data_IF_000188851152
#
_entry.id   IF_000188851152
#
_cell.length_a   1.000
_cell.length_b   1.000
_cell.length_c   1.000
_cell.angle_alpha   90.00
_cell.angle_beta   90.00
_cell.angle_gamma   90.00
#
_symmetry.space_group_name_H-M   'P 1'
#
loop_
_entity.id
_entity.type
_entity.pdbx_description
1 polymer ?
#
# COMPACT_ATOMS: atom_id res chain seq x y z
N UNK A 1 -21.75 3.36 26.90
CA UNK A 1 -21.08 3.00 25.28
C UNK A 1 -19.99 3.10 25.41
N UNK A 2 -19.51 2.12 24.60
CA UNK A 2 -18.12 2.64 24.07
C UNK A 2 -17.81 3.07 22.81
N UNK A 3 -17.66 4.42 23.07
CA UNK A 3 -17.74 5.40 21.80
C UNK A 3 -16.46 4.48 20.98
N UNK A 4 -17.07 4.08 19.46
CA UNK A 4 -16.72 3.24 18.55
C UNK A 4 -15.94 4.45 17.79
N UNK A 5 -14.61 4.28 17.69
CA UNK A 5 -13.44 5.01 16.91
C UNK A 5 -13.87 5.49 15.65
N UNK A 6 -14.51 6.52 14.97
CA UNK A 6 -14.82 6.60 13.60
C UNK A 6 -13.49 5.98 12.61
N UNK A 7 -13.67 4.81 11.84
CA UNK A 7 -12.85 5.02 10.64
C UNK A 7 -12.95 5.52 8.95
N UNK A 8 -11.97 6.05 8.63
CA UNK A 8 -11.85 6.84 7.59
C UNK A 8 -11.63 5.63 6.54
N UNK A 9 -12.33 5.17 5.57
CA UNK A 9 -12.26 4.15 4.06
C UNK A 9 -11.01 5.01 3.11
N UNK A 10 -9.95 5.28 3.47
CA UNK A 10 -9.50 5.88 1.41
C UNK A 10 -9.55 4.51 0.97
N UNK A 11 -10.09 5.07 -0.54
CA UNK A 11 -9.91 4.15 -2.00
C UNK A 11 -9.20 4.51 -2.81
N UNK A 12 -7.53 5.18 -2.89
CA UNK A 12 -7.33 5.41 -4.50
C UNK A 12 -7.95 4.41 -5.42
N UNK A 13 -8.16 5.36 -6.91
CA UNK A 13 -8.88 4.33 -7.83
C UNK A 13 -7.94 5.26 -8.78
N UNK A 14 -7.63 4.22 -10.09
CA UNK A 14 -6.91 4.61 -10.98
C UNK A 14 -7.73 4.05 -12.52
N UNK A 15 -8.44 4.17 -13.54
CA UNK A 15 -8.85 3.39 -14.60
C UNK A 15 -9.29 2.04 -14.39
N UNK A 16 -10.30 1.54 -13.05
CA UNK A 16 -11.03 0.94 -12.61
C UNK A 16 -12.52 1.34 -12.76
N UNK A 17 -13.00 -0.11 -13.20
CA UNK A 17 -14.72 -0.22 -13.15
C UNK A 17 -15.28 -1.23 -12.30
N UNK A 18 -14.88 -2.24 -12.99
CA UNK A 18 -16.18 -3.30 -12.13
C UNK A 18 -15.30 -3.94 -10.57
N UNK A 19 -14.10 -3.65 -10.70
CA UNK A 19 -13.41 -4.35 -9.28
C UNK A 19 -13.92 -3.27 -8.53
N UNK A 20 -13.14 -1.65 -8.60
CA UNK A 20 -14.15 -0.85 -7.85
C UNK A 20 -15.19 -0.85 -7.16
N UNK A 21 -16.45 -1.07 -8.36
CA UNK A 21 -17.60 -1.00 -7.71
C UNK A 21 -17.82 -1.83 -6.46
N UNK A 22 -17.69 -3.70 -6.98
CA UNK A 22 -17.27 -4.19 -5.97
C UNK A 22 -16.88 -4.15 -4.85
N UNK A 23 -15.65 -3.48 -4.56
CA UNK A 23 -14.74 -3.04 -3.73
C UNK A 23 -15.76 -2.15 -2.52
N UNK A 24 -15.79 -0.88 -2.89
CA UNK A 24 -17.26 -0.34 -2.51
C UNK A 24 -18.04 -0.95 -1.80
N UNK A 25 -18.96 -1.62 -2.77
CA UNK A 25 -20.06 -2.84 -2.12
C UNK A 25 -19.54 -3.46 -0.38
N UNK A 26 -18.28 -3.86 -0.99
CA UNK A 26 -18.19 -4.98 0.22
C UNK A 26 -17.69 -4.28 1.32
N UNK A 27 -17.68 -2.87 0.99
CA UNK A 27 -16.87 -1.98 2.32
C UNK A 27 -18.24 -1.74 3.14
N UNK A 28 -19.53 -1.44 2.02
CA UNK A 28 -20.73 -0.62 2.54
C UNK A 28 -21.43 -1.59 3.16
N UNK A 29 -21.16 -3.10 2.90
CA UNK A 29 -21.62 -3.97 3.57
C UNK A 29 -20.88 -4.74 5.37
N UNK A 30 -20.30 -3.63 5.60
CA UNK A 30 -19.37 -4.14 6.80
C UNK A 30 -20.26 -3.90 8.25
N UNK A 31 -19.64 -4.16 9.02
CA UNK A 31 -20.86 -4.84 10.39
C UNK A 31 -20.22 -3.20 11.19
N UNK A 32 -19.38 -2.60 11.16
CA UNK A 32 -18.79 -1.81 12.14
C UNK A 32 -19.70 0.02 11.67
N UNK A 33 -20.80 0.64 12.91
CA UNK A 33 -21.33 1.44 12.09
C UNK A 33 -20.99 2.64 12.10
N UNK A 34 -19.46 2.98 12.59
CA UNK A 34 -19.03 4.05 12.72
C UNK A 34 -17.62 4.59 11.98
N UNK A 35 -18.01 4.55 9.72
CA UNK A 35 -17.24 4.64 9.34
C UNK A 35 -18.00 5.52 8.30
N UNK A 36 -16.69 6.11 7.48
CA UNK A 36 -16.82 6.85 5.96
C UNK A 36 -15.94 6.73 5.33
N UNK A 37 -16.73 6.24 3.87
CA UNK A 37 -15.89 5.80 2.42
C UNK A 37 -15.62 7.30 2.27
N UNK A 38 -14.30 7.49 1.04
CA UNK A 38 -13.64 8.49 0.53
C UNK A 38 -13.00 7.89 -0.23
N UNK A 39 -13.62 7.56 -2.06
CA UNK A 39 -13.15 7.20 -2.92
C UNK A 39 -12.27 8.76 -3.71
N UNK A 40 -10.86 8.22 -4.27
CA UNK A 40 -10.00 9.12 -4.72
C UNK A 40 -9.80 9.24 -6.08
N UNK A 41 -10.59 9.51 -6.73
CA UNK A 41 -10.49 8.63 -8.20
C UNK A 41 -9.71 9.71 -9.70
N UNK A 42 -8.76 9.33 -9.72
CA UNK A 42 -7.67 9.74 -10.87
C UNK A 42 -8.25 9.12 -12.04
N UNK A 43 -9.32 8.55 -12.42
CA UNK A 43 -9.84 7.88 -13.50
C UNK A 43 -10.37 9.44 -14.27
N UNK A 44 -9.66 9.81 -15.84
CA UNK A 44 -9.82 10.58 -16.31
C UNK A 44 -11.62 10.31 -16.76
N UNK A 45 -12.33 9.18 -17.63
CA UNK A 45 -13.52 8.97 -18.22
C UNK A 45 -13.98 7.25 -17.30
N UNK A 46 -14.96 7.21 -16.70
CA UNK A 46 -15.56 6.20 -16.37
C UNK A 46 -16.43 5.74 -17.00
N UNK A 47 -16.94 4.18 -17.46
CA UNK A 47 -17.90 3.59 -18.39
C UNK A 47 -19.37 4.43 -17.64
N UNK A 48 -20.89 4.38 -18.13
CA UNK A 48 -21.43 5.18 -18.08
C UNK A 48 -22.14 4.13 -16.74
N UNK A 49 -22.15 2.85 -16.57
CA UNK A 49 -22.50 2.32 -15.43
C UNK A 49 -21.79 2.40 -14.53
N UNK A 50 -20.74 2.77 -14.38
CA UNK A 50 -19.12 2.92 -13.02
C UNK A 50 -19.89 4.16 -12.77
N UNK A 51 -19.93 5.55 -13.79
CA UNK A 51 -20.02 7.02 -13.45
C UNK A 51 -21.04 7.04 -12.53
N UNK A 52 -22.58 6.51 -13.29
CA UNK A 52 -23.75 6.34 -12.81
C UNK A 52 -23.98 5.80 -11.92
N UNK A 53 -22.85 4.93 -11.00
CA UNK A 53 -23.10 4.41 -9.69
C UNK A 53 -22.80 5.25 -8.54
N UNK A 54 -21.34 5.47 -9.09
CA UNK A 54 -20.36 6.50 -8.27
C UNK A 54 -21.11 7.95 -8.10
N UNK A 55 -22.03 9.01 -8.80
CA UNK A 55 -22.80 9.69 -8.70
C UNK A 55 -24.02 9.11 -7.59
N UNK A 56 -24.85 7.80 -7.92
CA UNK A 56 -25.41 7.83 -6.79
C UNK A 56 -25.03 7.34 -5.71
N UNK A 57 -23.85 6.77 -5.35
CA UNK A 57 -23.56 6.68 -3.95
C UNK A 57 -23.46 8.04 -3.35
N UNK A 58 -22.63 8.98 -4.17
CA UNK A 58 -21.88 10.49 -3.77
C UNK A 58 -23.58 11.09 -3.08
N UNK A 59 -24.30 11.07 -4.07
CA UNK A 59 -25.98 11.66 -4.07
C UNK A 59 -26.93 11.25 -2.67
N UNK A 60 -26.49 10.31 -2.63
CA UNK A 60 -26.87 9.18 -1.57
C UNK A 60 -26.52 9.71 -0.44
N UNK A 61 -25.12 10.40 -0.04
CA UNK A 61 -24.64 10.70 1.03
C UNK A 61 -23.00 9.44 2.08
N UNK A 62 -23.48 7.94 0.94
CA UNK A 62 -22.86 6.71 0.99
C UNK A 62 -21.45 6.46 1.34
N UNK A 63 -20.51 7.42 -0.22
CA UNK A 63 -19.71 7.96 -0.25
C UNK A 63 -19.12 9.38 -0.45
N UNK A 64 -18.09 10.05 -0.20
CA UNK A 64 -17.55 10.82 -0.30
C UNK A 64 -16.89 10.87 -1.93
N UNK A 65 -16.81 10.93 -2.99
CA UNK A 65 -16.22 10.80 -4.36
C UNK A 65 -15.55 12.13 -4.79
N UNK A 66 -13.98 12.20 -5.12
CA UNK A 66 -13.40 13.34 -5.51
C UNK A 66 -12.95 12.09 -6.61
N UNK A 67 -12.68 13.50 -7.83
CA UNK A 67 -11.74 13.15 -8.92
C UNK A 67 -11.04 14.32 -9.11
N UNK A 68 -10.24 14.04 -9.24
CA UNK A 68 -8.78 14.55 -9.54
C UNK A 68 -7.83 14.42 -11.11
N UNK A 69 -7.46 15.36 -11.54
CA UNK A 69 -6.57 15.54 -13.24
C UNK A 69 -5.38 15.05 -12.98
N UNK A 70 -4.73 14.08 -12.03
CA UNK A 70 -3.65 14.14 -11.93
C UNK A 70 -3.47 12.37 -11.26
N UNK A 71 -2.08 11.61 -11.66
CA UNK A 71 -2.29 10.05 -11.38
C UNK A 71 -0.80 10.05 -10.25
N UNK A 72 -1.18 9.52 -9.12
CA UNK A 72 -0.30 9.69 -7.98
C UNK A 72 -0.73 8.72 -7.26
N UNK A 73 -0.64 7.36 -7.07
CA UNK A 73 -1.15 6.64 -6.02
C UNK A 73 -0.60 7.34 -3.80
N UNK A 74 0.59 7.53 -4.11
CA UNK A 74 0.83 8.79 -2.50
C UNK A 74 -0.03 9.70 -2.72
N UNK A 75 0.00 10.48 -3.79
CA UNK A 75 -0.45 11.87 -3.94
C UNK A 75 -2.28 12.17 -3.70
N UNK A 76 -2.97 10.67 -3.84
CA UNK A 76 -4.17 10.25 -3.82
C UNK A 76 -4.33 9.71 -2.35
N UNK A 77 -3.86 8.70 -1.93
CA UNK A 77 -3.18 8.39 0.03
C UNK A 77 -3.84 10.18 0.89
N UNK A 78 -2.61 11.38 0.18
CA UNK A 78 -2.69 12.17 1.11
C UNK A 78 -3.92 13.58 0.59
N UNK A 79 -4.39 12.84 0.04
CA UNK A 79 -5.82 13.41 -0.61
C UNK A 79 -6.69 13.65 0.42
N UNK A 80 -6.82 12.13 0.37
CA UNK A 80 -7.80 11.36 1.33
C UNK A 80 -7.96 11.51 2.70
N UNK A 81 -6.52 11.50 3.20
CA UNK A 81 -6.35 11.91 4.67
C UNK A 81 -6.33 13.47 4.89
N UNK A 82 -6.19 14.36 4.13
CA UNK A 82 -6.85 15.79 4.26
C UNK A 82 -8.41 16.06 4.36
N UNK A 83 -9.27 15.02 3.91
CA UNK A 83 -10.63 15.35 3.88
C UNK A 83 -11.26 14.01 4.86
N UNK A 84 -10.43 13.35 5.80
CA UNK A 84 -10.78 12.08 6.10
C UNK A 84 -11.57 13.04 7.21
N UNK A 85 -12.41 12.28 8.36
CA UNK A 85 -12.83 12.92 9.69
C UNK A 85 -12.73 11.72 10.64
N UNK A 86 -12.31 10.36 10.47
CA UNK A 86 -12.17 9.36 11.03
C UNK A 86 -10.59 9.53 12.31
N UNK A 87 -10.78 9.10 13.75
CA UNK A 87 -9.95 8.65 14.07
C UNK A 87 -8.82 8.16 13.90
N UNK A 88 -9.50 6.83 12.76
CA UNK A 88 -8.15 5.75 11.88
C UNK A 88 -8.46 5.87 10.57
N UNK A 89 -7.65 5.81 10.04
CA UNK A 89 -7.40 6.14 8.42
C UNK A 89 -6.99 4.99 7.88
N UNK A 90 -7.92 4.47 7.03
CA UNK A 90 -7.76 2.77 6.40
C UNK A 90 -7.22 2.84 5.11
N UNK A 91 -6.52 2.12 4.40
CA UNK A 91 -6.31 2.57 2.92
C UNK A 91 -6.16 1.05 2.40
N UNK A 92 -6.98 0.73 1.51
CA UNK A 92 -7.52 -0.22 0.84
C UNK A 92 -7.47 0.11 -1.08
N UNK A 93 -6.98 -1.08 -1.73
CA UNK A 93 -7.17 -1.06 -3.16
C UNK A 93 -8.16 -0.67 -3.86
N UNK A 94 -8.35 -0.89 -4.94
CA UNK A 94 -9.89 -0.34 -5.64
C UNK A 94 -10.37 -1.71 -6.11
N UNK A 95 -9.28 -2.76 -6.08
CA UNK A 95 -9.63 -4.19 -6.52
C UNK A 95 -9.32 -5.53 -5.32
N UNK A 96 -10.02 -5.24 -4.17
CA UNK A 96 -9.43 -5.90 -2.85
C UNK A 96 -11.76 -6.65 -3.24
N UNK A 97 -11.48 -7.84 -2.03
CA UNK A 97 -12.60 -8.40 -1.24
C UNK A 97 -12.60 -8.54 0.06
N UNK A 98 -13.14 -8.49 0.63
CA UNK A 98 -13.10 -8.45 2.34
C UNK A 98 -14.70 -9.39 2.99
N UNK A 99 -14.19 -10.10 4.16
CA UNK A 99 -15.46 -10.37 5.21
C UNK A 99 -16.08 -9.49 5.86
N UNK A 100 -17.31 -9.30 6.14
CA UNK A 100 -17.94 -8.75 7.07
C UNK A 100 -17.06 -9.01 8.70
N UNK A 101 -16.92 -7.58 9.22
CA UNK A 101 -16.01 -8.01 10.36
C UNK A 101 -14.78 -7.02 10.18
N UNK A 102 -14.30 -6.98 9.03
CA UNK A 102 -12.80 -6.21 8.59
C UNK A 102 -12.29 -5.23 9.14
N UNK A 103 -13.32 -4.14 9.26
CA UNK A 103 -13.14 -2.96 10.10
C UNK A 103 -13.07 -3.07 11.71
N UNK A 104 -13.71 -4.13 11.91
CA UNK A 104 -13.51 -4.26 13.33
C UNK A 104 -12.37 -5.03 13.73
N UNK A 105 -11.34 -6.03 12.90
CA UNK A 105 -10.38 -6.59 13.04
C UNK A 105 -9.39 -5.22 13.09
N UNK A 106 -9.45 -4.15 12.30
CA UNK A 106 -8.51 -2.83 12.16
C UNK A 106 -8.78 -2.15 13.76
N UNK A 107 -10.08 -2.01 14.01
CA UNK A 107 -10.11 -0.96 14.65
C UNK A 107 -9.95 -1.51 16.61
N UNK A 108 -10.27 -2.74 16.41
CA UNK A 108 -9.34 -3.50 18.01
C UNK A 108 -8.04 -3.61 18.49
N UNK A 109 -7.46 -3.21 17.46
CA UNK A 109 -5.70 -2.90 17.59
C UNK A 109 -5.82 -1.38 18.30
N UNK A 110 -6.70 -0.36 18.12
CA UNK A 110 -6.07 1.00 18.58
C UNK A 110 -6.87 1.17 19.69
N UNK A 111 -7.00 0.02 20.63
CA UNK A 111 -7.28 0.65 22.33
C UNK A 111 -5.81 0.83 23.19
N UNK A 112 -5.61 -0.03 22.21
CA UNK A 112 -3.53 -0.31 22.46
C UNK A 112 -2.93 1.17 22.30
N UNK A 113 -2.40 2.16 22.94
CA UNK A 113 -2.02 3.51 22.50
C UNK A 113 -1.15 3.67 22.33
N UNK A 114 -0.03 2.26 22.22
CA UNK A 114 1.52 2.43 21.18
C UNK A 114 1.05 1.66 20.17
N UNK A 115 -0.15 1.48 19.91
CA UNK A 115 -0.14 0.61 18.48
C UNK A 115 -0.40 2.00 17.43
N UNK A 116 0.05 2.45 16.19
CA UNK A 116 -0.15 3.58 15.84
C UNK A 116 -0.42 3.23 13.88
N UNK A 117 -0.33 2.16 13.67
CA UNK A 117 -0.50 1.27 12.88
C UNK A 117 -1.16 -0.16 12.72
N UNK A 118 -1.90 -0.70 11.89
CA UNK A 118 -2.46 -2.00 11.88
C UNK A 118 -1.50 -2.18 10.54
N UNK A 119 -0.94 -3.55 9.80
CA UNK A 119 -1.06 -3.95 8.96
C UNK A 119 -2.16 -5.31 9.47
N UNK A 120 -3.06 -5.18 7.83
CA UNK A 120 -3.95 -6.91 7.90
C UNK A 120 -3.23 -7.97 6.88
N UNK A 121 -3.97 -8.68 6.88
CA UNK A 121 -3.23 -10.26 6.11
C UNK A 121 -3.74 -9.84 4.54
N UNK A 122 -3.02 -10.38 3.96
CA UNK A 122 -3.12 -9.93 2.24
C UNK A 122 -3.28 -11.68 1.58
N UNK A 123 -4.27 -11.95 1.09
CA UNK A 123 -4.03 -12.99 0.31
C UNK A 123 -4.00 -12.55 -1.06
N UNK A 124 -2.93 -12.71 -2.13
CA UNK A 124 -3.15 -12.24 -3.72
C UNK A 124 -3.87 -13.54 -4.08
N UNK A 125 -4.37 -13.26 -5.02
CA UNK A 125 -5.49 -14.13 -5.98
C UNK A 125 -4.80 -15.11 -6.98
N UNK A 126 -3.64 -14.44 -7.32
CA UNK A 126 -2.53 -14.87 -8.70
C UNK A 126 -1.86 -15.89 -7.82
N UNK A 127 -1.38 -15.95 -6.42
CA UNK A 127 -0.50 -17.09 -5.33
C UNK A 127 -1.72 -18.31 -4.98
N UNK A 128 -3.07 -17.84 -4.92
CA UNK A 128 -3.87 -19.10 -4.48
C UNK A 128 -4.59 -19.94 -5.57
N UNK A 129 -4.49 -19.45 -6.92
CA UNK A 129 -4.96 -20.04 -7.98
C UNK A 129 -6.44 -19.33 -8.38
N UNK A 130 -6.69 -19.38 -9.66
CA UNK A 130 -7.89 -18.65 -10.52
C UNK A 130 -9.05 -18.99 -10.16
N UNK A 131 -9.36 -19.75 -9.17
CA UNK A 131 -10.99 -20.65 -8.66
C UNK A 131 -11.06 -19.92 -7.16
N UNK A 132 -10.72 -18.89 -7.01
CA UNK A 132 -10.22 -18.93 -5.53
C UNK A 132 -11.47 -18.92 -4.92
N UNK A 133 -11.99 -20.31 -4.30
CA UNK A 133 -13.14 -20.22 -3.19
C UNK A 133 -13.00 -19.02 -2.17
N UNK A 134 -13.30 -18.01 -1.80
CA UNK A 134 -12.56 -17.04 -1.01
C UNK A 134 -13.35 -16.96 -0.18
N UNK A 135 -13.83 -18.05 0.95
CA UNK A 135 -13.50 -18.68 1.76
C UNK A 135 -12.41 -18.98 3.23
N UNK A 136 -12.21 -18.14 4.06
CA UNK A 136 -10.91 -18.52 4.78
C UNK A 136 -10.44 -19.66 4.90
N UNK A 137 -11.27 -20.62 5.24
CA UNK A 137 -10.82 -22.32 5.72
C UNK A 137 -10.64 -22.86 4.02
N UNK A 138 -10.70 -22.37 2.97
CA UNK A 138 -10.15 -23.11 1.41
C UNK A 138 -8.72 -22.23 1.05
N UNK A 139 -8.53 -20.54 1.86
CA UNK A 139 -7.57 -20.07 1.46
C UNK A 139 -6.70 -20.37 2.50
N UNK A 140 -6.35 -20.78 3.27
CA UNK A 140 -6.02 -20.87 4.34
C UNK A 140 -4.66 -21.51 3.62
N UNK A 141 -3.17 -20.66 4.23
CA UNK A 141 -1.88 -21.69 4.01
C UNK A 141 -1.60 -23.16 4.06
N UNK A 142 -0.99 -23.86 3.22
CA UNK A 142 -0.22 -25.05 3.87
C UNK A 142 0.20 -24.93 5.69
N UNK A 143 -0.58 -25.63 6.05
CA UNK A 143 -0.33 -25.62 7.23
C UNK A 143 1.34 -25.77 7.66
N UNK A 144 2.40 -26.04 7.02
CA UNK A 144 3.49 -26.92 7.18
C UNK A 144 4.70 -25.38 6.90
N UNK A 145 4.05 -24.43 6.01
CA UNK A 145 4.10 -22.86 5.76
C UNK A 145 3.78 -21.83 6.79
N UNK A 146 3.01 -22.63 7.46
CA UNK A 146 2.51 -21.24 8.71
C UNK A 146 3.58 -20.76 10.02
N UNK A 147 3.51 -19.34 9.55
CA UNK A 147 5.06 -18.83 10.61
C UNK A 147 3.98 -18.16 12.11
N UNK A 148 4.34 -18.53 13.00
CA UNK A 148 4.12 -18.18 13.97
C UNK A 148 4.43 -16.94 14.42
N UNK A 149 5.96 -16.93 14.71
CA UNK A 149 6.91 -16.08 15.18
C UNK A 149 7.76 -15.25 13.90
N UNK A 150 7.47 -14.29 13.72
CA UNK A 150 8.28 -13.59 12.90
C UNK A 150 9.91 -13.79 13.27
N UNK A 151 11.29 -14.18 12.40
CA UNK A 151 12.35 -14.01 12.57
C UNK A 151 12.98 -12.45 13.44
N UNK A 152 13.88 -12.60 14.19
CA UNK A 152 14.55 -11.24 14.51
C UNK A 152 14.95 -9.82 13.24
N UNK A 153 14.95 -10.71 11.92
CA UNK A 153 15.51 -10.08 10.67
C UNK A 153 14.24 -9.38 10.12
N UNK A 154 12.99 -10.10 10.68
CA UNK A 154 12.27 -9.16 10.42
C UNK A 154 11.65 -7.73 10.44
N UNK A 155 12.22 -7.73 11.89
CA UNK A 155 12.56 -6.13 12.63
C UNK A 155 13.65 -4.70 11.85
N UNK A 156 14.30 -5.63 11.24
CA UNK A 156 16.09 -4.97 10.13
C UNK A 156 15.12 -4.18 9.47
N UNK A 157 15.53 -2.83 9.40
CA UNK A 157 15.19 -1.75 8.19
C UNK A 157 15.10 -1.75 7.09
N UNK A 158 16.63 -2.41 7.07
CA UNK A 158 16.90 -2.68 5.39
C UNK A 158 15.82 -3.74 4.92
N UNK A 159 15.58 -4.78 5.47
CA UNK A 159 15.33 -6.43 5.04
C UNK A 159 14.13 -6.68 5.33
N UNK A 160 14.09 -6.36 6.42
CA UNK A 160 12.30 -6.85 7.44
C UNK A 160 11.48 -6.99 6.32
N UNK A 161 10.94 -6.13 5.75
CA UNK A 161 10.10 -6.67 4.67
C UNK A 161 9.59 -8.05 3.80
N UNK A 162 11.37 -8.39 3.56
CA UNK A 162 11.44 -9.90 3.07
C UNK A 162 10.94 -10.83 3.49
N UNK A 163 11.16 -10.92 5.20
CA UNK A 163 10.57 -12.05 6.01
C UNK A 163 8.92 -11.94 6.45
N UNK A 164 8.12 -10.71 6.42
CA UNK A 164 7.26 -10.71 6.91
C UNK A 164 6.33 -11.29 5.55
N UNK A 165 5.90 -12.39 5.64
CA UNK A 165 4.78 -13.03 4.85
C UNK A 165 3.36 -12.79 5.41
N UNK A 166 2.66 -11.85 4.58
CA UNK A 166 1.49 -11.59 4.77
C UNK A 166 0.14 -12.62 4.83
N UNK A 167 0.80 -13.76 3.82
CA UNK A 167 -0.19 -14.94 3.80
C UNK A 167 -0.14 -16.19 5.03
N UNK A 168 0.86 -15.81 5.13
CA UNK A 168 1.33 -17.45 6.14
C UNK A 168 1.56 -17.18 7.78
N UNK A 169 1.61 -15.30 7.90
CA UNK A 169 2.33 -15.04 9.55
C UNK A 169 0.60 -15.11 9.95
N UNK A 170 0.45 -15.97 10.98
CA UNK A 170 -0.25 -16.79 11.72
C UNK A 170 -0.59 -16.10 12.72
N UNK A 171 0.03 -15.17 13.42
CA UNK A 171 -0.41 -14.68 14.86
C UNK A 171 -0.28 -13.08 15.17
N UNK A 172 -1.16 -12.21 15.93
CA UNK A 172 -0.54 -10.80 16.03
C UNK A 172 0.47 -10.73 16.41
N UNK A 173 1.38 -9.45 15.77
CA UNK A 173 2.44 -8.88 16.20
C UNK A 173 3.16 -8.11 16.12
N UNK A 174 4.61 -7.37 16.03
CA UNK A 174 4.73 -6.14 15.78
C UNK A 174 5.81 -6.55 14.45
N UNK A 175 5.52 -5.77 13.65
CA UNK A 175 6.06 -5.87 12.28
C UNK A 175 6.77 -4.53 11.76
N UNK A 176 7.85 -4.68 10.69
CA UNK A 176 8.53 -3.44 9.93
C UNK A 176 7.80 -2.37 9.43
N UNK A 177 6.41 -3.14 8.42
CA UNK A 177 5.78 -2.39 7.62
C UNK A 177 4.25 -3.03 7.34
N UNK A 178 3.45 -2.27 6.39
CA UNK A 178 2.55 -3.18 5.98
C UNK A 178 2.35 -3.29 4.29
N UNK A 179 1.21 -4.10 4.15
CA UNK A 179 1.16 -3.55 2.29
C UNK A 179 -0.13 -2.39 2.23
N UNK A 180 0.27 -1.60 1.63
CA UNK A 180 -0.39 -0.68 0.56
C UNK A 180 -1.72 -0.82 0.61
N UNK A 181 -2.19 -1.91 0.20
CA UNK A 181 -3.93 -2.92 -0.43
C UNK A 181 -4.33 -2.85 1.02
N UNK A 182 -3.87 -2.96 2.35
CA UNK A 182 -4.62 -3.50 3.98
C UNK A 182 -3.48 -2.83 4.91
N UNK A 183 -3.45 -1.56 5.28
CA UNK A 183 -3.25 -0.90 6.18
C UNK A 183 -4.16 0.12 6.72
N UNK A 184 -3.71 0.48 8.15
CA UNK A 184 -4.34 1.42 8.94
C UNK A 184 -3.72 2.29 9.71
N UNK A 185 -3.95 3.33 10.12
CA UNK A 185 -3.27 4.56 10.98
C UNK A 185 -3.80 5.17 11.78
N UNK A 186 -3.61 5.52 12.79
CA UNK A 186 -4.15 6.58 14.14
C UNK A 186 -4.29 8.28 13.48
N UNK A 187 -4.83 8.79 12.89
CA UNK A 187 -5.07 10.28 12.31
C UNK A 187 -3.90 11.14 12.80
N UNK A 188 -3.91 11.06 13.91
CA UNK A 188 -2.66 11.98 14.30
C UNK A 188 -1.13 11.82 14.17
N UNK A 189 -1.12 10.72 13.71
CA UNK A 189 -0.09 10.50 12.87
C UNK A 189 0.38 11.38 11.80
N UNK A 190 -0.89 11.92 10.85
CA UNK A 190 -1.17 12.64 9.54
C UNK A 190 -1.27 14.03 10.60
N UNK A 191 -1.82 14.66 11.56
CA UNK A 191 -2.04 15.62 12.16
C UNK A 191 -1.17 16.33 13.09
N UNK A 192 -0.95 15.72 14.07
CA UNK A 192 0.27 15.73 14.97
C UNK A 192 1.68 16.06 14.63
N UNK A 193 2.07 14.21 13.80
CA UNK A 193 2.94 14.42 14.21
C UNK A 193 3.46 14.86 11.94
N UNK A 194 2.78 15.21 11.35
CA UNK A 194 3.21 16.08 10.01
C UNK A 194 3.22 14.88 8.95
N UNK A 195 3.25 13.23 9.03
CA UNK A 195 3.54 12.61 8.01
C UNK A 195 2.77 12.52 6.85
N UNK A 196 3.17 12.48 5.90
CA UNK A 196 2.73 12.30 4.59
C UNK A 196 3.04 11.13 3.59
N UNK A 197 2.89 10.61 2.91
CA UNK A 197 3.30 10.03 1.56
C UNK A 197 3.86 10.48 0.82
N UNK A 198 5.21 10.30 0.37
CA UNK A 198 6.12 10.66 -0.70
C UNK A 198 6.03 10.59 -1.83
N UNK A 199 5.13 11.84 -2.38
CA UNK A 199 4.82 11.99 -3.73
C UNK A 199 5.89 11.40 -4.61
N UNK A 200 7.32 11.62 -3.98
CA UNK A 200 8.15 11.49 -5.26
C UNK A 200 8.72 9.75 -5.49
N UNK A 201 7.59 8.85 -4.85
CA UNK A 201 7.42 7.42 -4.94
C UNK A 201 6.69 7.76 -6.66
N UNK A 202 7.18 6.97 -7.70
CA UNK A 202 6.65 6.81 -8.75
C UNK A 202 6.42 5.91 -9.55
N UNK A 203 5.46 5.35 -10.65
CA UNK A 203 4.84 4.13 -11.18
C UNK A 203 3.93 3.76 -10.56
N UNK A 204 4.21 2.26 -10.07
CA UNK A 204 3.85 1.50 -9.41
C UNK A 204 4.07 1.82 -7.66
N UNK A 205 4.76 3.02 -7.24
CA UNK A 205 4.90 3.37 -6.08
C UNK A 205 5.35 2.62 -5.04
N UNK A 206 5.93 1.16 -5.52
CA UNK A 206 6.54 0.45 -4.69
C UNK A 206 7.30 0.86 -3.74
N UNK A 207 7.46 0.41 -2.18
CA UNK A 207 8.14 0.84 -1.03
C UNK A 207 7.80 2.00 -0.59
N UNK A 208 6.78 2.85 -0.98
CA UNK A 208 6.11 4.35 -0.30
C UNK A 208 5.67 3.80 1.04
N UNK A 209 4.81 2.59 0.76
CA UNK A 209 4.48 2.22 2.34
C UNK A 209 5.33 1.96 3.21
N UNK A 210 6.41 1.29 2.66
CA UNK A 210 7.15 0.82 3.66
C UNK A 210 8.53 1.94 3.99
N UNK A 211 8.42 3.23 2.54
CA UNK A 211 8.96 4.29 3.50
C UNK A 211 8.02 5.12 4.23
N UNK A 212 6.61 5.22 4.41
CA UNK A 212 5.77 5.40 5.86
C UNK A 212 6.05 5.21 6.96
N UNK A 213 6.29 3.45 6.81
CA UNK A 213 6.13 2.89 7.83
C UNK A 213 7.15 3.12 8.98
N UNK A 214 8.65 2.95 8.03
CA UNK A 214 9.91 3.71 8.50
C UNK A 214 9.78 5.13 9.33
N UNK A 215 9.35 5.97 8.66
CA UNK A 215 9.07 7.16 9.42
C UNK A 215 8.17 7.21 10.94
N UNK A 216 6.78 6.47 10.18
CA UNK A 216 6.43 6.50 11.69
C UNK A 216 6.97 5.49 12.40
N UNK A 217 7.25 4.77 12.95
CA UNK A 217 8.53 4.22 13.54
C UNK A 217 9.14 5.22 14.26
N UNK A 218 9.85 6.51 13.64
CA UNK A 218 10.59 7.57 14.56
C UNK A 218 9.44 8.44 15.24
N UNK A 219 8.33 8.13 15.67
CA UNK A 219 7.19 9.20 16.59
C UNK A 219 7.01 7.79 17.48
N UNK A 220 7.78 7.02 17.60
CA UNK A 220 7.44 5.88 19.09
C UNK A 220 6.67 4.97 19.04
N UNK A 221 5.60 5.15 17.88
CA UNK A 221 4.55 4.44 17.54
C UNK A 221 4.81 3.01 17.12
N UNK A 222 4.50 1.68 17.18
CA UNK A 222 4.46 0.35 16.75
C UNK A 222 3.53 0.22 15.51
N UNK A 223 4.16 -0.57 14.90
CA UNK A 223 3.03 -1.16 13.38
C UNK A 223 2.95 -2.51 14.47
N UNK A 224 1.70 -3.07 14.30
CA UNK A 224 0.63 -4.21 14.70
C UNK A 224 0.44 -4.74 13.39
N UNK A 225 0.67 -5.80 13.31
CA UNK A 225 -0.16 -7.56 12.27
C UNK A 225 -0.86 -7.76 12.77
N UNK A 226 -2.32 -7.94 12.73
CA UNK A 226 -2.99 -8.51 12.68
C UNK A 226 -4.25 -9.81 11.49
N UNK A 227 -3.90 -10.57 11.37
CA UNK A 227 -4.24 -11.56 10.44
C UNK A 227 -5.55 -11.90 10.36
N UNK A 228 -6.61 -11.15 11.17
CA UNK A 228 -7.90 -11.55 11.30
C UNK A 228 -8.46 -9.80 10.56
N UNK A 229 -7.23 -9.04 10.44
CA UNK A 229 -7.31 -8.35 9.50
C UNK A 229 -7.15 -8.23 7.81
N UNK A 230 -8.32 -9.25 7.69
CA UNK A 230 -7.68 -9.37 5.88
C UNK A 230 -8.60 -9.53 4.78
N UNK A 231 -7.91 -9.70 3.94
CA UNK A 231 -8.38 -9.00 2.41
C UNK A 231 -7.90 -9.67 1.63
N UNK A 232 -8.52 -10.59 0.43
CA UNK A 232 -8.08 -10.75 -0.75
C UNK A 232 -7.95 -9.79 -1.64
N UNK A 233 -6.65 -9.15 -2.57
CA UNK A 233 -6.07 -8.88 -3.38
C UNK A 233 -6.19 -9.55 -4.86
N UNK A 234 -7.49 -8.74 -5.79
CA UNK A 234 -7.30 -9.49 -6.96
C UNK A 234 -6.41 -9.44 -8.04
N UNK A 235 -5.43 -8.32 -8.01
CA UNK A 235 -4.81 -8.05 -8.79
C UNK A 235 -4.80 -8.11 -10.11
N UNK A 236 -6.21 -7.07 -10.72
CA UNK A 236 -6.32 -7.08 -11.67
C UNK A 236 -5.53 -6.55 -13.32
N UNK A 237 -5.80 -6.87 -13.75
CA UNK A 237 -4.80 -6.93 -15.10
C UNK A 237 -4.95 -5.04 -15.58
N UNK A 238 -6.14 -4.44 -15.67
CA UNK A 238 -6.55 -3.45 -16.17
C UNK A 238 -6.46 -2.08 -15.09
N UNK A 239 -6.01 -1.61 -15.22
CA UNK A 239 -6.10 0.10 -14.47
C UNK A 239 -4.87 -0.21 -13.80
N UNK A 240 -5.06 0.55 -12.35
CA UNK A 240 -3.72 0.59 -11.49
C UNK A 240 -2.37 0.50 -11.68
N UNK A 241 -1.90 -0.08 -10.42
CA UNK A 241 -0.38 -0.53 -10.85
C UNK A 241 0.06 -1.94 -11.24
N UNK A 242 -0.36 -2.45 -12.05
CA UNK A 242 0.22 -3.62 -12.64
C UNK A 242 1.31 -4.23 -12.96
N UNK A 243 1.83 -5.75 -13.04
CA UNK A 243 3.00 -6.11 -12.78
C UNK A 243 3.90 -5.16 -13.48
N UNK A 244 4.94 -5.39 -13.16
CA UNK A 244 6.16 -4.46 -13.76
C UNK A 244 7.28 -5.16 -14.98
N UNK A 245 7.06 -6.00 -14.85
CA UNK A 245 7.11 -7.22 -16.45
C UNK A 245 6.66 -6.39 -17.59
N UNK A 246 5.52 -6.29 -17.50
CA UNK A 246 4.72 -5.98 -18.71
C UNK A 246 4.70 -4.36 -19.06
N UNK A 247 5.18 -3.61 -17.89
CA UNK A 247 5.19 -2.46 -17.94
C UNK A 247 6.28 -1.75 -18.85
N UNK A 248 6.17 -0.45 -19.36
CA UNK A 248 7.80 0.20 -20.34
C UNK A 248 8.86 0.24 -19.21
N UNK A 249 9.48 0.37 -19.78
CA UNK A 249 11.16 0.56 -19.43
C UNK A 249 11.29 1.70 -18.49
N UNK A 250 10.31 2.74 -18.95
CA UNK A 250 10.52 3.54 -17.95
C UNK A 250 9.87 3.59 -16.54
N UNK A 251 9.08 2.21 -16.70
CA UNK A 251 8.12 2.21 -14.98
C UNK A 251 8.92 1.09 -14.54
N UNK A 252 10.06 0.17 -15.56
CA UNK A 252 10.58 -0.45 -14.89
C UNK A 252 12.25 -0.17 -14.06
N UNK A 253 12.04 0.78 -14.87
CA UNK A 253 13.12 1.57 -14.09
C UNK A 253 13.06 2.17 -12.91
N UNK A 254 11.89 3.32 -12.95
CA UNK A 254 11.14 3.29 -11.65
C UNK A 254 10.46 2.44 -10.41
N UNK A 255 10.55 1.40 -10.96
CA UNK A 255 11.05 0.03 -9.70
C UNK A 255 11.79 0.00 -8.89
N UNK A 256 13.37 0.28 -9.41
CA UNK A 256 15.10 0.25 -8.84
C UNK A 256 14.91 1.68 -8.09
N UNK A 257 14.07 2.61 -8.85
CA UNK A 257 14.03 3.80 -7.95
C UNK A 257 13.88 4.01 -6.73
N UNK A 258 12.51 3.55 -7.22
CA UNK A 258 11.68 3.61 -5.43
C UNK A 258 12.51 3.17 -4.62
N UNK A 259 13.05 1.40 -4.95
CA UNK A 259 13.96 0.50 -3.95
C UNK A 259 14.90 1.57 -3.11
N UNK A 260 15.71 2.30 -3.91
CA UNK A 260 16.50 3.32 -3.55
C UNK A 260 16.64 4.21 -2.85
N UNK A 261 15.39 5.29 -2.99
CA UNK A 261 15.26 6.62 -3.10
C UNK A 261 14.55 6.01 -1.16
N UNK A 262 13.91 5.28 -1.11
CA UNK A 262 13.60 4.74 0.66
C UNK A 262 14.79 4.63 1.27
N UNK A 263 15.69 3.74 0.80
CA UNK A 263 16.98 3.45 1.35
C UNK A 263 17.97 4.64 1.50
N UNK A 264 17.74 5.34 0.16
CA UNK A 264 18.91 6.93 0.77
C UNK A 264 18.59 7.41 2.04
N UNK A 265 16.88 7.82 1.99
CA UNK A 265 15.95 8.56 2.83
C UNK A 265 16.18 8.36 4.34
N UNK A 266 16.09 6.77 4.37
CA UNK A 266 15.36 6.25 5.89
C UNK A 266 16.70 5.19 6.48
N UNK A 267 17.52 5.01 5.72
CA UNK A 267 18.76 3.73 6.14
C UNK A 267 20.38 4.08 6.19
N UNK A 268 20.79 3.39 7.42
CA UNK A 268 21.93 3.97 7.14
C UNK A 268 23.04 2.80 6.13
N UNK A 269 24.10 3.39 5.93
CA UNK A 269 25.07 3.08 5.33
C UNK A 269 24.78 1.22 5.24
N UNK A 270 24.85 0.71 6.34
CA UNK A 270 25.00 -0.76 6.30
C UNK A 270 23.56 -1.05 5.91
N UNK A 271 22.39 -0.76 6.01
CA UNK A 271 21.23 -1.09 5.91
C UNK A 271 21.13 -0.84 4.07
N UNK A 272 21.43 -0.08 4.15
CA UNK A 272 21.34 0.34 2.30
C UNK A 272 22.71 -1.01 1.72
N UNK A 273 23.28 -0.88 2.03
CA UNK A 273 23.88 -2.38 1.78
C UNK A 273 23.29 -3.59 1.24
N UNK A 274 22.81 -3.97 2.50
CA UNK A 274 22.08 -5.05 3.12
C UNK A 274 20.91 -4.93 1.91
N UNK A 275 20.16 -4.31 1.50
CA UNK A 275 18.93 -3.54 0.67
C UNK A 275 19.24 -3.79 -0.24
N UNK A 276 20.23 -2.70 -0.94
CA UNK A 276 20.74 -2.93 -2.63
C UNK A 276 21.45 -3.93 -2.92
N UNK A 277 22.06 -4.89 -1.81
CA UNK A 277 22.46 -6.38 -2.60
C UNK A 277 21.08 -7.66 -2.49
N UNK A 278 20.33 -7.10 -1.87
CA UNK A 278 19.42 -8.44 -1.58
C UNK A 278 18.32 -7.95 -2.59
N UNK A 279 17.61 -6.57 -3.41
CA UNK A 279 17.16 -6.13 -4.21
C UNK A 279 18.13 -7.07 -5.55
N UNK A 280 19.74 -6.64 -5.47
CA UNK A 280 20.37 -6.77 -6.49
C UNK A 280 20.48 -8.93 -7.08
N UNK A 281 20.00 -9.59 -5.57
CA UNK A 281 20.30 -10.85 -5.74
C UNK A 281 18.97 -10.87 -6.80
N UNK A 282 17.86 -10.72 -5.67
CA UNK A 282 16.65 -11.27 -6.12
C UNK A 282 16.17 -10.40 -7.88
N UNK A 283 16.27 -9.39 -7.58
CA UNK A 283 15.52 -8.44 -8.89
C UNK A 283 16.45 -8.73 -10.01
N UNK A 284 17.63 -8.97 -9.76
CA UNK A 284 18.56 -8.38 -10.77
C UNK A 284 18.98 -10.03 -11.59
N UNK A 285 19.65 -10.84 -10.16
CA UNK A 285 20.05 -11.96 -11.09
C UNK A 285 18.94 -13.23 -10.74
N UNK A 286 17.90 -12.54 -10.59
CA UNK A 286 16.64 -13.64 -10.11
C UNK A 286 16.85 -14.99 -9.57
N UNK A 287 17.48 -15.14 -8.25
CA UNK A 287 17.43 -15.96 -7.04
C UNK A 287 16.24 -15.49 -6.03
N UNK A 288 16.63 -17.02 -5.44
CA UNK A 288 15.03 -16.40 -4.57
C UNK A 288 15.06 -15.70 -3.47
N UNK A 289 13.78 -15.24 -3.54
CA UNK A 289 12.49 -15.86 -3.89
C UNK A 289 11.79 -15.28 -4.91
N UNK A 290 12.61 -14.36 -5.80
CA UNK A 290 12.06 -14.04 -7.04
C UNK A 290 12.05 -14.92 -8.44
N UNK A 291 12.81 -15.51 -8.16
CA UNK A 291 12.85 -16.82 -9.54
C UNK A 291 13.00 -16.34 -10.67
N UNK A 292 13.85 -15.28 -11.06
CA UNK A 292 13.35 -14.64 -12.41
C UNK A 292 14.26 -15.40 -13.16
N UNK A 293 14.07 -15.38 -14.76
CA UNK A 293 15.03 -15.97 -15.44
C UNK A 293 16.20 -15.63 -15.51
N UNK A 294 17.43 -16.42 -15.44
CA UNK A 294 18.84 -16.26 -15.32
C UNK A 294 19.56 -16.13 -16.43
N UNK A 295 18.50 -15.90 -18.12
CA UNK A 295 19.19 -15.63 -19.01
C UNK A 295 20.39 -13.89 -18.78
N UNK A 296 21.75 -14.31 -19.54
CA UNK A 296 22.78 -13.25 -19.77
C UNK A 296 21.80 -12.17 -20.19
N UNK A 297 21.41 -12.06 -21.31
CA UNK A 297 20.82 -11.20 -21.69
C UNK A 297 19.12 -10.62 -20.16
N UNK A 298 18.46 -11.12 -20.02
CA UNK A 298 17.74 -10.74 -19.11
C UNK A 298 18.54 -9.87 -17.94
N UNK A 299 19.44 -10.79 -17.28
CA UNK A 299 20.50 -9.86 -16.38
C UNK A 299 20.92 -9.04 -16.57
N UNK A 300 21.51 -8.59 -17.57
CA UNK A 300 22.08 -7.38 -18.23
C UNK A 300 21.46 -5.96 -18.35
N UNK A 301 19.97 -6.68 -18.87
CA UNK A 301 18.72 -5.81 -18.87
C UNK A 301 18.48 -5.34 -17.43
N UNK A 302 18.29 -6.00 -16.52
CA UNK A 302 17.66 -5.84 -15.52
C UNK A 302 18.95 -5.15 -14.67
N UNK A 303 20.36 -5.34 -14.70
CA UNK A 303 21.41 -4.54 -14.18
C UNK A 303 21.23 -3.06 -14.83
N UNK A 304 21.18 -2.73 -16.11
CA UNK A 304 21.01 -1.09 -16.85
C UNK A 304 19.92 -0.74 -15.69
N UNK A 305 18.93 -1.38 -15.72
CA UNK A 305 17.75 -0.63 -15.06
C UNK A 305 17.63 -0.73 -13.77
N UNK A 306 18.60 -1.12 -12.59
CA UNK A 306 18.87 -1.31 -11.64
C UNK A 306 20.28 -0.04 -11.27
N UNK A 307 21.10 0.25 -12.53
CA UNK A 307 22.48 1.13 -12.25
C UNK A 307 20.95 2.56 -12.49
N UNK A 308 20.31 2.98 -14.12
CA UNK A 308 19.49 3.69 -13.93
C UNK A 308 18.85 4.46 -13.20
N UNK A 309 18.17 3.35 -12.48
CA UNK A 309 17.25 3.72 -10.89
C UNK A 309 18.17 4.53 -10.01
N UNK A 310 19.19 3.88 -9.69
CA UNK A 310 19.96 4.57 -8.69
C UNK A 310 20.21 5.52 -8.94
N UNK A 311 20.84 5.86 -10.16
CA UNK A 311 21.03 7.26 -10.65
C UNK A 311 20.06 8.32 -10.42
N UNK A 312 18.67 7.68 -10.68
CA UNK A 312 17.94 8.96 -10.91
C UNK A 312 17.14 8.75 -9.20
N UNK A 313 17.58 7.75 -8.68
CA UNK A 313 17.06 8.50 -7.61
C UNK A 313 17.80 8.98 -6.41
N UNK A 314 19.17 8.96 -6.68
CA UNK A 314 20.45 10.08 -6.26
C UNK A 314 19.77 11.27 -6.70
N UNK A 315 19.81 11.87 -8.40
CA UNK A 315 18.86 12.93 -8.37
C UNK A 315 17.70 13.43 -8.29
N UNK A 316 16.52 12.46 -7.79
CA UNK A 316 15.67 12.86 -6.82
C UNK A 316 15.91 13.52 -5.59
N UNK A 317 16.70 13.25 -4.84
CA UNK A 317 17.25 13.40 -3.35
C UNK A 317 17.86 15.31 -3.60
N UNK A 318 19.04 14.96 -4.62
CA UNK A 318 19.83 16.24 -4.37
C UNK A 318 18.91 17.31 -5.52
N UNK A 319 17.76 16.96 -5.97
CA UNK A 319 16.73 18.37 -6.35
C UNK A 319 16.19 18.57 -5.28
N UNK A 320 15.54 17.72 -4.41
CA UNK A 320 14.78 17.77 -3.37
C UNK A 320 15.42 18.97 -2.09
N UNK A 321 16.79 18.98 -2.05
CA UNK A 321 17.45 19.97 -1.46
C UNK A 321 17.32 21.26 -1.84
N UNK A 322 16.93 21.54 -3.05
CA UNK A 322 16.86 23.06 -3.75
C UNK A 322 15.22 23.39 -3.91
N UNK A 323 14.30 22.47 -4.19
CA UNK A 323 13.28 23.16 -4.46
C UNK A 323 11.79 22.58 -3.36
N UNK A 324 11.26 23.15 -2.48
CA UNK A 324 10.35 22.82 -1.89
C UNK A 324 8.92 22.71 -2.93
N UNK A 325 9.35 21.88 -3.57
CA UNK A 325 8.14 21.59 -4.93
C UNK A 325 6.64 21.37 -4.16
N UNK A 326 5.59 22.18 -5.14
CA UNK A 326 4.39 21.67 -4.78
C UNK A 326 4.04 20.70 -5.09
N UNK A 327 3.58 19.53 -4.13
CA UNK A 327 2.94 18.20 -4.05
C UNK A 327 1.38 17.93 -5.25
N UNK A 328 1.31 17.17 -5.90
CA UNK A 328 0.29 16.88 -6.41
C UNK A 328 -1.00 17.17 -5.68
N UNK A 329 -0.99 16.69 -4.36
CA UNK A 329 -2.20 16.81 -3.24
C UNK A 329 -2.38 18.33 -2.98
N UNK A 330 -1.26 18.84 -3.04
CA UNK A 330 -1.47 20.51 -2.71
C UNK A 330 -2.08 21.37 -4.18
N UNK A 331 -1.86 20.89 -5.41
CA UNK A 331 -2.30 21.37 -6.65
C UNK A 331 -3.81 21.96 -6.92
N UNK A 332 -4.73 20.94 -6.14
CA UNK A 332 -6.49 21.58 -5.86
C UNK A 332 -6.47 22.47 -4.94
N UNK A 333 -5.58 22.68 -4.20
CA UNK A 333 -6.37 23.34 -2.86
C UNK A 333 -5.83 24.85 -3.72
N UNK A 334 -5.82 25.16 -4.97
CA UNK A 334 -5.27 26.63 -5.44
C UNK A 334 -6.06 26.92 -6.78
N UNK A 335 -6.93 26.03 -7.21
CA UNK A 335 -8.27 25.94 -7.95
C UNK A 335 -9.52 26.24 -7.38
N UNK A 336 -10.08 25.98 -5.98
CA UNK A 336 -10.98 26.39 -5.27
C UNK A 336 -11.48 28.22 -5.11
#
# INVERSE_FOLDING_TARGET
MTNLPLISVIIPTYEREEPLRDTIEDVLKQDYPAFEVLVVDQTPTHKPETQAYLEQLANDGKVSWFRVDWASLPGARNYGVRRASGEIILFIDDDVKMPVGFLKAHARNYHRTEVGAVAGRVFDRMKLGEKGDWRLDKMLPNPRLQIQDLPSEAMDPGIGWYYIDFVYTMKPQRVISARGCNMSFRREIFTKYGLQFDERFRGSAVREESDFCLRLRGTGFEIWYDPDAYLVHLGEETGGCHDISTRTLQYQITFYHNNFLMGLKNLTFFEQLRLYSRVFDCQVLGRPPCNKSRSPIKILSRASFYSLGFLNALGTIMRSGRNNGQTYSQMDEKKV
#
